data_IF_072572681315
#
_entry.id   IF_072572681315
#
_cell.length_a   1.000
_cell.length_b   1.000
_cell.length_c   1.000
_cell.angle_alpha   90.00
_cell.angle_beta   90.00
_cell.angle_gamma   90.00
#
_symmetry.space_group_name_H-M   'P 1'
#
loop_
_entity.id
_entity.type
_entity.pdbx_description
1 polymer ?
#
# COMPACT_ATOMS: atom_id res chain seq x y z
N UNK A 1 -2.76 0.69 13.89
CA UNK A 1 -2.38 -0.22 14.31
C UNK A 1 -3.02 -1.68 14.70
N UNK A 2 -4.06 -1.13 15.63
CA UNK A 2 -5.15 -2.03 16.25
C UNK A 2 -6.01 -2.50 15.38
N UNK A 3 -6.38 -1.67 14.59
CA UNK A 3 -7.34 -2.11 13.62
C UNK A 3 -6.92 -2.90 12.63
N UNK A 4 -5.75 -2.58 12.08
CA UNK A 4 -5.07 -3.79 11.03
C UNK A 4 -4.90 -4.88 11.79
N UNK A 5 -4.09 -5.29 13.11
CA UNK A 5 -3.87 -6.47 13.60
C UNK A 5 -5.28 -7.05 13.80
N UNK A 6 -6.17 -6.94 14.48
CA UNK A 6 -7.79 -7.26 14.67
C UNK A 6 -8.22 -7.68 13.29
N UNK A 7 -7.87 -7.17 12.19
CA UNK A 7 -8.50 -7.70 10.87
C UNK A 7 -7.70 -8.71 10.54
N UNK A 8 -6.45 -9.14 10.10
CA UNK A 8 -5.24 -9.61 10.85
C UNK A 8 -5.33 -11.03 10.79
N UNK A 9 -6.31 -11.29 12.11
CA UNK A 9 -6.23 -12.31 12.81
C UNK A 9 -7.47 -12.50 12.41
N UNK A 10 -9.14 -11.85 12.14
CA UNK A 10 -10.39 -12.12 11.62
C UNK A 10 -9.92 -12.72 10.02
N UNK A 11 -9.03 -12.17 9.56
CA UNK A 11 -8.94 -12.49 8.21
C UNK A 11 -7.97 -13.56 7.80
N UNK A 12 -7.56 -14.45 8.56
CA UNK A 12 -6.30 -15.06 8.81
C UNK A 12 -5.20 -15.07 7.45
N UNK A 13 -4.60 -13.51 7.59
CA UNK A 13 -3.20 -13.40 6.75
C UNK A 13 -2.15 -12.93 7.61
N UNK A 14 -1.30 -12.73 7.23
CA UNK A 14 0.41 -12.37 7.76
C UNK A 14 0.30 -11.16 8.77
N UNK A 15 0.31 -11.64 9.81
CA UNK A 15 0.37 -10.75 11.00
C UNK A 15 1.29 -9.50 10.92
N UNK A 16 2.67 -10.60 10.75
CA UNK A 16 3.47 -9.64 10.81
C UNK A 16 3.51 -8.10 9.42
N UNK A 17 3.64 -8.51 8.65
CA UNK A 17 3.23 -8.08 7.52
C UNK A 17 2.03 -7.23 7.23
N UNK A 18 1.40 -7.58 8.13
CA UNK A 18 0.01 -6.68 8.01
C UNK A 18 0.23 -5.43 9.32
N UNK A 19 0.66 -5.38 10.52
CA UNK A 19 1.29 -4.78 11.35
C UNK A 19 2.69 -3.94 10.44
N UNK A 20 4.07 -4.68 9.95
CA UNK A 20 4.74 -3.62 9.46
C UNK A 20 4.32 -2.53 8.33
N UNK A 21 3.03 -2.67 7.59
CA UNK A 21 2.89 -2.29 6.46
C UNK A 21 2.23 -0.80 6.81
N UNK A 22 1.76 -0.91 8.38
CA UNK A 22 1.60 0.66 9.20
C UNK A 22 2.13 1.66 9.25
N UNK A 23 3.24 1.33 8.94
CA UNK A 23 4.98 1.73 9.69
C UNK A 23 5.16 2.49 8.25
N UNK A 24 4.35 2.34 6.96
CA UNK A 24 4.73 3.23 5.64
C UNK A 24 4.56 4.07 6.52
N UNK A 25 2.74 4.58 6.92
CA UNK A 25 2.20 5.91 7.23
C UNK A 25 2.50 6.62 8.29
N UNK A 26 3.83 7.39 8.24
CA UNK A 26 4.52 7.45 9.91
C UNK A 26 4.27 9.38 9.40
N UNK A 27 4.94 10.28 10.77
CA UNK A 27 4.76 11.74 10.44
C UNK A 27 5.04 12.32 9.21
N UNK A 28 6.36 11.82 8.47
CA UNK A 28 6.55 12.49 7.17
C UNK A 28 6.38 11.98 6.47
N UNK A 29 6.02 10.63 5.91
CA UNK A 29 4.99 10.51 4.93
C UNK A 29 3.62 10.67 5.06
N UNK A 30 2.38 10.69 5.79
CA UNK A 30 1.94 11.11 5.75
C UNK A 30 1.20 12.32 5.18
N UNK A 31 1.33 13.33 5.51
CA UNK A 31 1.76 14.73 4.82
C UNK A 31 1.71 14.67 3.25
N UNK A 32 2.99 13.93 2.39
CA UNK A 32 2.57 13.94 1.02
C UNK A 32 1.93 12.88 0.53
N UNK A 33 1.36 11.88 1.12
CA UNK A 33 0.83 10.69 0.79
C UNK A 33 -1.15 10.59 0.98
N UNK A 34 -1.48 11.74 2.08
CA UNK A 34 -2.41 12.30 2.24
C UNK A 34 -2.80 13.22 1.28
N UNK A 35 -2.14 14.60 0.78
CA UNK A 35 -2.39 15.07 0.12
C UNK A 35 -2.44 14.59 -1.65
N UNK A 36 -1.68 13.59 -1.88
CA UNK A 36 -1.84 13.25 -3.05
C UNK A 36 -3.06 12.19 -3.74
N UNK A 37 -3.49 11.65 -2.49
CA UNK A 37 -4.80 11.52 -1.97
C UNK A 37 -5.70 11.93 -2.49
N UNK A 38 -5.73 13.04 -1.72
CA UNK A 38 -6.94 13.87 -1.85
C UNK A 38 -6.68 14.68 -3.59
N UNK A 39 -5.81 14.49 -3.84
CA UNK A 39 -5.26 15.27 -5.27
C UNK A 39 -5.91 14.20 -6.36
N UNK A 40 -5.79 12.88 -6.27
CA UNK A 40 -6.63 12.21 -6.81
C UNK A 40 -7.89 12.10 -7.53
N UNK A 41 -8.60 12.41 -5.77
CA UNK A 41 -9.76 12.22 -5.51
C UNK A 41 -10.60 13.28 -5.95
N UNK A 42 -10.36 14.77 -5.91
CA UNK A 42 -10.81 15.63 -6.26
C UNK A 42 -10.75 15.93 -8.08
N UNK A 43 -9.43 15.22 -8.40
CA UNK A 43 -9.46 14.99 -9.85
C UNK A 43 -10.52 14.13 -10.50
N UNK A 44 -10.73 12.93 -9.77
CA UNK A 44 -11.41 12.12 -10.02
C UNK A 44 -13.35 12.89 -10.06
N UNK A 45 -13.50 13.61 -9.25
CA UNK A 45 -14.55 13.67 -9.11
C UNK A 45 -15.04 15.64 -9.98
N UNK A 46 -13.72 16.44 -10.17
CA UNK A 46 -13.71 17.10 -11.14
C UNK A 46 -14.03 18.61 -10.25
N UNK A 47 -13.42 18.34 -8.62
CA UNK A 47 -14.08 19.43 -8.14
C UNK A 47 -12.48 20.52 -7.91
N UNK A 48 -12.63 21.85 -7.98
CA UNK A 48 -11.26 22.97 -7.78
C UNK A 48 -10.37 22.20 -6.50
N UNK A 49 -9.62 21.41 -6.79
CA UNK A 49 -8.06 21.78 -5.70
C UNK A 49 -7.80 22.67 -4.95
N UNK A 50 -8.70 22.69 -3.50
CA UNK A 50 -7.82 24.09 -2.63
C UNK A 50 -6.47 23.80 -2.42
N UNK A 51 -5.65 24.66 -2.93
CA UNK A 51 -4.67 24.53 -2.15
C UNK A 51 -4.26 24.70 -0.72
N UNK A 52 -4.85 23.37 -0.06
CA UNK A 52 -4.60 23.53 1.87
C UNK A 52 -3.53 23.46 1.83
N UNK A 53 -2.47 23.93 2.70
CA UNK A 53 -1.14 23.77 3.26
C UNK A 53 -1.67 23.25 4.41
N UNK A 54 -0.85 21.42 3.92
CA UNK A 54 -1.63 20.57 5.10
C UNK A 54 -0.75 21.10 6.69
N UNK A 55 -1.25 21.65 7.67
CA UNK A 55 -0.80 21.73 8.48
C UNK A 55 -1.49 20.61 9.97
N UNK A 56 -0.33 19.82 10.28
CA UNK A 56 -1.22 18.58 11.08
C UNK A 56 -1.37 19.37 12.46
N UNK A 57 -2.25 19.44 12.54
CA UNK A 57 -3.14 19.89 13.92
C UNK A 57 -4.70 19.47 13.90
N UNK A 58 -4.82 19.08 14.84
CA UNK A 58 -6.93 18.44 14.97
C UNK A 58 -7.94 19.46 14.79
N UNK A 59 -7.80 21.02 14.88
CA UNK A 59 -8.91 21.72 14.25
C UNK A 59 -8.42 22.33 12.83
N UNK A 60 -7.33 21.78 12.28
CA UNK A 60 -7.58 21.91 10.93
C UNK A 60 -8.00 20.72 10.45
N UNK A 61 -7.56 19.66 10.68
CA UNK A 61 -8.08 18.31 10.05
C UNK A 61 -9.65 18.79 10.38
N UNK A 62 -9.89 18.87 11.39
CA UNK A 62 -11.67 19.04 12.18
C UNK A 62 -12.75 20.02 10.34
N UNK A 63 -11.70 20.89 10.51
CA UNK A 63 -12.28 22.04 9.43
C UNK A 63 -12.19 21.73 8.51
N UNK A 64 -11.15 21.29 7.94
CA UNK A 64 -10.62 20.86 6.86
C UNK A 64 -11.30 19.73 6.14
N UNK A 65 -11.47 18.21 6.51
CA UNK A 65 -11.97 17.33 6.33
C UNK A 65 -13.34 17.75 6.33
N UNK A 66 -14.13 18.50 7.05
CA UNK A 66 -15.82 18.21 6.56
C UNK A 66 -15.65 18.95 5.15
N UNK A 67 -14.69 19.61 4.53
CA UNK A 67 -14.86 19.98 3.13
C UNK A 67 -14.19 19.28 1.90
N UNK A 68 -13.11 18.20 2.51
CA UNK A 68 -11.97 17.54 1.41
C UNK A 68 -12.50 15.66 1.95
N UNK A 69 -13.04 15.73 3.09
CA UNK A 69 -13.39 14.21 3.49
C UNK A 69 -13.80 13.44 2.23
N UNK A 70 -14.94 13.89 1.17
CA UNK A 70 -15.33 13.15 -0.62
C UNK A 70 -14.35 12.76 -1.24
N UNK A 71 -13.59 14.07 -1.41
CA UNK A 71 -12.47 13.30 -2.71
C UNK A 71 -11.45 12.95 -1.74
N UNK A 72 -11.21 13.17 -0.49
CA UNK A 72 -9.99 12.24 0.14
C UNK A 72 -10.28 10.98 0.26
N UNK A 73 -11.25 10.64 0.91
CA UNK A 73 -11.69 9.35 1.07
C UNK A 73 -11.89 8.14 -0.30
N UNK A 74 -12.45 9.03 -1.53
CA UNK A 74 -12.06 8.23 -2.84
C UNK A 74 -10.51 8.29 -3.03
N UNK A 75 -10.11 9.16 -3.09
CA UNK A 75 -8.65 8.95 -3.20
C UNK A 75 -8.01 7.70 -2.92
N UNK A 76 -8.31 7.74 -1.27
CA UNK A 76 -7.83 6.54 -0.49
C UNK A 76 -7.94 5.15 -1.13
N UNK A 77 -9.35 5.17 -1.32
CA UNK A 77 -9.91 4.21 -2.22
C UNK A 77 -9.01 3.79 -3.30
N UNK A 78 -8.88 4.65 -4.23
CA UNK A 78 -8.14 4.33 -5.40
C UNK A 78 -6.92 3.73 -4.98
N UNK A 79 -6.56 4.49 -4.65
CA UNK A 79 -4.77 4.58 -4.24
C UNK A 79 -4.35 3.30 -3.41
N UNK A 80 -5.38 3.22 -2.24
CA UNK A 80 -5.21 1.67 -1.60
C UNK A 80 -6.20 0.42 -2.74
N UNK A 81 -6.49 0.77 -3.49
CA UNK A 81 -7.11 -0.50 -4.55
C UNK A 81 -5.74 -1.09 -5.21
N UNK A 82 -5.27 0.02 -5.89
CA UNK A 82 -4.44 0.26 -7.04
C UNK A 82 -2.60 -0.13 -5.63
N UNK A 83 -2.69 -0.05 -5.32
CA UNK A 83 -1.22 -0.67 -4.11
C UNK A 83 -1.65 -1.80 -4.02
N UNK A 84 -3.17 -2.60 -3.30
CA UNK A 84 -3.16 -3.65 -2.97
C UNK A 84 -3.01 -4.76 -4.41
N UNK A 85 -3.43 -4.11 -5.42
CA UNK A 85 -3.39 -4.56 -6.84
C UNK A 85 -1.54 -5.15 -7.08
N UNK A 86 -0.87 -3.88 -7.06
CA UNK A 86 0.56 -3.97 -7.45
C UNK A 86 1.36 -4.44 -6.40
N UNK A 87 0.88 -4.51 -5.31
CA UNK A 87 1.72 -5.64 -4.22
C UNK A 87 1.40 -7.09 -4.38
N UNK A 88 -0.02 -7.49 -4.75
CA UNK A 88 -0.03 -8.59 -5.11
C UNK A 88 0.52 -9.26 -5.73
N UNK A 89 0.91 -8.26 -7.47
CA UNK A 89 1.56 -8.83 -8.47
C UNK A 89 2.26 -9.03 -8.59
N UNK A 90 2.99 -7.96 -7.58
CA UNK A 90 4.90 -7.97 -6.94
C UNK A 90 5.03 -9.07 -6.48
N UNK A 91 4.27 -9.50 -5.61
CA UNK A 91 4.63 -10.68 -4.65
C UNK A 91 4.75 -11.90 -5.31
N UNK A 92 3.79 -12.24 -6.48
CA UNK A 92 3.32 -13.51 -7.14
C UNK A 92 4.15 -13.40 -8.34
N UNK A 93 5.11 -12.11 -8.89
CA UNK A 93 5.70 -12.20 -10.01
C UNK A 93 7.28 -13.36 -9.30
N UNK A 94 7.44 -12.30 -8.00
CA UNK A 94 8.58 -12.28 -7.21
C UNK A 94 8.66 -13.96 -6.68
N UNK A 95 7.88 -14.71 -6.77
CA UNK A 95 7.59 -16.02 -6.17
C UNK A 95 7.43 -16.40 -6.98
N UNK A 96 7.12 -16.50 -8.73
CA UNK A 96 7.21 -17.21 -9.27
C UNK A 96 8.93 -17.05 -10.03
N UNK A 97 9.51 -16.34 -10.18
CA UNK A 97 10.57 -16.16 -10.15
C UNK A 97 11.51 -16.52 -9.87
N UNK A 98 11.22 -16.53 -8.22
CA UNK A 98 12.60 -17.57 -7.16
C UNK A 98 12.04 -18.83 -7.12
N UNK A 99 11.00 -19.51 -7.33
CA UNK A 99 10.37 -20.82 -7.94
C UNK A 99 11.34 -21.69 -9.15
N UNK A 100 11.40 -20.60 -10.19
CA UNK A 100 11.83 -20.72 -11.86
C UNK A 100 13.10 -20.73 -11.43
N UNK A 101 14.30 -19.71 -10.61
CA UNK A 101 14.88 -19.53 -10.65
C UNK A 101 15.86 -21.36 -9.67
N UNK A 102 15.02 -21.45 -8.85
CA UNK A 102 15.18 -22.76 -7.95
C UNK A 102 15.14 -23.39 -8.66
N UNK A 103 14.08 -24.12 -9.55
CA UNK A 103 13.85 -25.42 -10.10
C UNK A 103 15.22 -25.62 -10.71
N UNK A 104 15.69 -24.66 -12.00
CA UNK A 104 16.45 -24.41 -12.29
C UNK A 104 17.99 -24.99 -12.09
N UNK A 105 18.42 -24.05 -10.82
CA UNK A 105 19.54 -24.53 -10.21
C UNK A 105 19.49 -25.83 -9.73
N UNK A 106 18.55 -26.50 -9.22
CA UNK A 106 18.19 -27.93 -9.08
C UNK A 106 18.60 -28.72 -10.57
N UNK A 107 18.07 -28.49 -11.36
CA UNK A 107 17.93 -29.33 -13.18
C UNK A 107 20.05 -29.37 -13.68
N UNK A 108 21.07 -28.23 -13.05
CA UNK A 108 21.50 -28.09 -13.17
C UNK A 108 22.98 -28.64 -12.07
N UNK A 109 22.69 -28.74 -11.14
CA UNK A 109 23.61 -29.97 -10.03
C UNK A 109 23.12 -31.46 -10.14
N UNK A 110 22.05 -31.58 -10.53
CA UNK A 110 21.36 -32.97 -11.15
C UNK A 110 22.60 -33.35 -12.46
N UNK A 111 22.48 -32.46 -13.46
CA UNK A 111 23.33 -32.55 -14.20
C UNK A 111 24.83 -33.26 -14.10
N UNK A 112 25.72 -32.15 -13.28
CA UNK A 112 26.67 -32.45 -13.17
C UNK A 112 26.80 -33.67 -11.80
N UNK A 113 26.03 -33.97 -11.07
CA UNK A 113 25.93 -35.56 -10.70
C UNK A 113 26.57 -36.55 -11.13
N UNK A 114 25.86 -36.67 -12.90
CA UNK A 114 25.94 -37.90 -13.77
C UNK A 114 27.03 -37.71 -14.39
N UNK A 115 27.80 -36.70 -14.70
CA UNK A 115 29.08 -36.49 -15.27
C UNK A 115 30.81 -36.62 -14.38
N UNK A 116 30.58 -36.92 -13.55
CA UNK A 116 31.67 -37.56 -12.87
C UNK A 116 31.58 -38.69 -12.28
#
# INVERSE_FOLDING_TARGET
MLLAAALAIVLRVNLPISVSLVWITNPITIPPMYYFAYKVGAWVLSEPTHEFVFELSAEWLMGELGAIWQPFLLGCLILGSLSALTGFVAIRLFWRFHIVQYIKKRKIRRKQMKSG
#
